data_IF_124086081907
#
_entry.id   IF_124086081907
#
_cell.length_a   1.000
_cell.length_b   1.000
_cell.length_c   1.000
_cell.angle_alpha   90.00
_cell.angle_beta   90.00
_cell.angle_gamma   90.00
#
_symmetry.space_group_name_H-M   'P 1'
#
loop_
_entity.id
_entity.type
_entity.pdbx_description
1 polymer ?
#
# COMPACT_ATOMS: atom_id res chain seq x y z
N UNK A 1 -5.13 -17.88 1.52
CA UNK A 1 -5.29 -16.28 0.50
C UNK A 1 -6.73 -15.97 0.60
N UNK A 2 -7.61 -15.43 -0.24
CA UNK A 2 -8.77 -15.20 -0.94
C UNK A 2 -9.86 -16.33 0.47
N UNK A 3 -9.82 -17.71 0.83
CA UNK A 3 -10.79 -18.10 1.23
C UNK A 3 -10.56 -17.55 2.81
N UNK A 4 -9.60 -17.50 3.48
CA UNK A 4 -8.70 -17.10 4.93
C UNK A 4 -9.61 -15.20 5.23
N UNK A 5 -9.12 -14.54 3.84
CA UNK A 5 -9.51 -13.25 3.62
C UNK A 5 -11.33 -13.64 3.99
N UNK A 6 -11.85 -13.88 3.24
CA UNK A 6 -13.21 -13.85 3.33
C UNK A 6 -13.78 -14.34 4.75
N UNK A 7 -13.75 -15.43 5.27
CA UNK A 7 -13.53 -15.98 6.59
C UNK A 7 -13.15 -15.21 7.46
N UNK A 8 -12.10 -14.63 7.75
CA UNK A 8 -11.84 -13.43 8.50
C UNK A 8 -12.82 -12.37 8.21
N UNK A 9 -13.79 -12.33 7.40
CA UNK A 9 -14.99 -11.16 7.57
C UNK A 9 -15.01 -10.28 6.11
N UNK A 10 -13.29 -10.22 4.91
CA UNK A 10 -13.16 -9.62 4.01
C UNK A 10 -13.81 -9.90 3.34
N UNK A 11 -15.02 -9.09 2.62
CA UNK A 11 -16.03 -8.86 1.77
C UNK A 11 -15.33 -8.57 0.21
N UNK A 12 -14.49 -7.17 0.12
CA UNK A 12 -13.70 -6.98 -0.77
C UNK A 12 -12.83 -6.59 -0.63
N UNK A 13 -11.57 -7.13 -1.54
CA UNK A 13 -10.02 -6.34 -1.56
C UNK A 13 -9.64 -6.04 -2.63
N UNK A 14 -8.82 -5.19 -2.31
CA UNK A 14 -7.79 -4.64 -3.11
C UNK A 14 -6.55 -5.80 -3.01
N UNK A 15 -6.20 -5.91 -4.60
CA UNK A 15 -4.76 -6.34 -5.20
C UNK A 15 -3.60 -5.68 -5.38
N UNK A 16 -2.53 -5.19 -5.31
CA UNK A 16 -1.34 -4.42 -5.41
C UNK A 16 -0.88 -4.92 -6.09
N UNK A 17 -0.58 -5.66 -6.77
CA UNK A 17 0.65 -6.08 -7.88
C UNK A 17 0.18 -8.12 -7.71
N UNK A 18 0.41 -7.95 -8.99
CA UNK A 18 0.56 -9.66 -9.61
C UNK A 18 1.06 -10.15 -10.73
N UNK A 19 1.75 -10.96 -11.31
CA UNK A 19 2.53 -11.19 -12.50
C UNK A 19 0.84 -11.78 -13.23
N UNK A 20 1.63 -11.83 -14.97
CA UNK A 20 0.31 -12.11 -15.73
C UNK A 20 -0.65 -11.93 -15.41
N UNK A 21 -1.48 -10.93 -15.08
CA UNK A 21 -2.71 -10.85 -14.89
C UNK A 21 -3.76 -11.76 -14.01
N UNK A 22 -3.32 -12.38 -13.67
CA UNK A 22 -3.91 -13.67 -12.99
C UNK A 22 -4.68 -12.84 -11.62
N UNK A 23 -4.73 -11.72 -10.80
CA UNK A 23 -5.48 -10.82 -10.32
C UNK A 23 -6.82 -10.59 -10.96
N UNK A 24 -6.66 -10.51 -11.92
CA UNK A 24 -7.82 -9.67 -13.13
C UNK A 24 -8.67 -11.30 -13.47
N UNK A 25 -7.54 -12.45 -13.96
CA UNK A 25 -8.61 -13.47 -14.18
C UNK A 25 -9.24 -13.84 -12.74
N UNK A 26 -8.68 -14.02 -11.44
CA UNK A 26 -9.51 -14.67 -10.21
C UNK A 26 -10.47 -13.44 -9.93
N UNK A 27 -10.27 -12.15 -10.15
CA UNK A 27 -11.14 -11.07 -9.99
C UNK A 27 -12.82 -11.54 -10.88
N UNK A 28 -12.75 -11.90 -12.25
CA UNK A 28 -13.47 -12.62 -13.17
C UNK A 28 -14.05 -14.12 -13.01
N UNK A 29 -13.72 -14.94 -12.12
CA UNK A 29 -13.90 -16.16 -11.80
C UNK A 29 -14.63 -15.67 -10.34
N UNK A 30 -14.44 -14.91 -9.66
CA UNK A 30 -15.21 -14.88 -8.66
C UNK A 30 -16.39 -13.90 -8.81
N UNK A 31 -16.54 -12.99 -9.61
CA UNK A 31 -17.73 -12.54 -10.19
C UNK A 31 -18.18 -13.42 -10.80
N UNK A 32 -17.80 -14.40 -11.62
CA UNK A 32 -18.51 -15.60 -12.51
C UNK A 32 -18.95 -16.91 -11.27
N UNK A 33 -18.87 -16.57 -10.06
CA UNK A 33 -19.02 -17.70 -8.95
C UNK A 33 -18.24 -18.60 -9.41
N UNK A 34 -17.53 -18.80 -9.90
CA UNK A 34 -16.54 -20.26 -10.05
C UNK A 34 -15.26 -20.27 -9.27
N UNK A 35 -15.49 -19.31 -8.12
CA UNK A 35 -14.46 -19.18 -7.40
C UNK A 35 -14.56 -18.67 -6.15
N UNK A 36 -14.81 -18.80 -4.92
CA UNK A 36 -14.94 -18.81 -3.39
C UNK A 36 -14.18 -17.66 -2.85
N UNK A 37 -14.46 -16.17 -2.85
CA UNK A 37 -13.19 -15.17 -2.18
C UNK A 37 -13.85 -13.65 -1.75
N UNK A 38 -13.60 -12.90 -1.31
CA UNK A 38 -13.95 -11.55 -1.30
C UNK A 38 -14.14 -11.27 -2.59
N UNK A 39 -15.00 -9.94 -3.12
CA UNK A 39 -14.79 -9.33 -4.80
C UNK A 39 -13.31 -8.63 -4.54
N UNK A 40 -12.83 -8.67 -5.82
CA UNK A 40 -11.23 -7.98 -5.92
C UNK A 40 -11.16 -6.78 -6.41
N UNK A 41 -10.74 -5.83 -6.19
CA UNK A 41 -10.16 -4.58 -7.19
C UNK A 41 -8.68 -5.04 -7.27
N UNK A 42 -8.48 -5.23 -9.01
CA UNK A 42 -7.19 -5.43 -9.18
C UNK A 42 -6.15 -4.57 -10.01
N UNK A 43 -5.20 -4.51 -9.99
CA UNK A 43 -4.14 -3.49 -10.10
C UNK A 43 -3.51 -4.25 -11.60
N UNK A 44 -3.33 -5.78 -11.98
CA UNK A 44 -2.66 -6.15 -12.98
C UNK A 44 -1.23 -5.77 -12.35
N UNK A 45 -0.26 -5.49 -13.32
CA UNK A 45 1.41 -5.45 -13.27
C UNK A 45 1.53 -4.13 -12.28
N UNK A 46 2.41 -3.94 -11.23
CA UNK A 46 2.71 -3.64 -10.46
C UNK A 46 4.20 -3.15 -11.08
N UNK A 47 4.26 -1.46 -11.30
CA UNK A 47 5.56 -0.84 -11.51
C UNK A 47 6.24 -0.43 -10.68
N UNK A 48 8.01 -0.39 -11.14
CA UNK A 48 8.79 -0.70 -10.20
C UNK A 48 10.12 0.28 -10.88
N UNK A 49 11.43 0.75 -10.45
CA UNK A 49 12.73 0.97 -10.82
C UNK A 49 13.13 -0.25 -10.97
N UNK A 50 13.91 -0.09 -11.97
CA UNK A 50 14.92 -1.39 -13.19
C UNK A 50 15.44 -2.55 -11.17
N UNK A 51 16.00 -1.28 -10.34
CA UNK A 51 17.01 -1.69 -8.79
C UNK A 51 15.90 -1.58 -8.03
N UNK A 52 14.36 -1.27 -8.15
CA UNK A 52 13.50 -1.06 -7.10
C UNK A 52 13.20 -2.34 -6.39
N UNK A 53 12.52 -2.13 -5.01
CA UNK A 53 11.43 -2.84 -4.36
C UNK A 53 10.56 -3.77 -5.32
N UNK A 54 9.80 -4.93 -4.84
CA UNK A 54 8.73 -5.20 -5.26
C UNK A 54 8.89 -6.64 -6.21
N UNK A 55 9.30 -7.65 -5.55
CA UNK A 55 9.51 -8.90 -6.63
C UNK A 55 8.38 -9.16 -7.23
N UNK A 56 7.17 -8.80 -6.93
CA UNK A 56 5.83 -8.96 -7.74
C UNK A 56 5.69 -7.88 -8.96
N UNK A 57 6.40 -6.78 -8.89
CA UNK A 57 6.44 -5.59 -10.11
C UNK A 57 7.26 -5.80 -11.23
N UNK A 58 7.54 -5.20 -12.44
CA UNK A 58 7.95 -5.57 -13.48
C UNK A 58 9.13 -4.12 -13.40
N UNK A 59 10.37 -4.23 -13.96
CA UNK A 59 11.28 -3.37 -14.06
C UNK A 59 11.08 -2.21 -15.05
N UNK A 60 11.41 -0.62 -14.85
CA UNK A 60 10.74 -0.25 -15.49
C UNK A 60 12.00 1.51 -15.66
N UNK A 61 12.66 1.60 -16.93
CA UNK A 61 13.13 2.80 -16.95
C UNK A 61 12.47 3.92 -17.91
N UNK A 62 12.23 5.18 -17.44
CA UNK A 62 11.43 6.45 -17.41
C UNK A 62 10.45 6.09 -18.21
N UNK A 63 9.46 7.82 -18.40
CA UNK A 63 8.73 7.54 -18.57
C UNK A 63 7.70 7.12 -19.21
N UNK A 64 8.35 6.88 -20.39
CA UNK A 64 7.90 5.77 -21.66
C UNK A 64 7.15 4.21 -20.97
N UNK A 65 8.39 3.98 -20.14
CA UNK A 65 8.28 2.22 -20.19
C UNK A 65 6.99 2.46 -18.66
N UNK A 66 6.97 3.25 -17.92
CA UNK A 66 5.92 3.59 -17.43
C UNK A 66 4.55 3.44 -18.15
N UNK A 67 4.37 4.70 -18.84
CA UNK A 67 3.53 4.95 -19.39
C UNK A 67 2.53 3.67 -20.18
N UNK A 68 3.48 3.11 -20.38
CA UNK A 68 2.92 1.72 -21.86
C UNK A 68 2.73 0.68 -20.68
N UNK A 69 3.16 0.53 -19.82
CA UNK A 69 2.70 -0.61 -18.88
C UNK A 69 1.34 0.33 -17.86
N UNK A 70 1.28 1.42 -17.63
CA UNK A 70 -0.10 1.93 -17.27
C UNK A 70 -1.08 1.47 -18.40
N UNK A 71 -0.98 2.10 -19.47
CA UNK A 71 -2.19 1.61 -20.60
C UNK A 71 -2.14 0.38 -20.86
N UNK A 72 -1.52 -0.69 -20.38
CA UNK A 72 -1.29 -2.06 -20.78
C UNK A 72 -2.24 -2.84 -19.78
N UNK A 73 -1.82 -2.19 -18.22
CA UNK A 73 -2.80 -2.20 -17.25
C UNK A 73 -4.21 -1.92 -17.49
N UNK A 74 -4.88 -0.51 -18.20
CA UNK A 74 -5.97 -0.03 -18.28
C UNK A 74 -6.88 -1.09 -19.38
N UNK A 75 -5.52 -1.38 -20.35
CA UNK A 75 -6.50 -2.28 -21.49
C UNK A 75 -6.80 -3.91 -20.68
N UNK A 76 -6.15 -4.24 -19.40
CA UNK A 76 -6.82 -5.37 -19.19
C UNK A 76 -7.98 -5.38 -18.18
N UNK A 77 -8.41 -4.13 -17.97
CA UNK A 77 -9.26 -3.60 -16.94
C UNK A 77 -9.12 -3.57 -15.30
N UNK A 78 -7.85 -3.27 -15.21
CA UNK A 78 -7.59 -2.88 -13.88
C UNK A 78 -8.48 -1.61 -13.32
N UNK A 79 -8.45 -2.01 -11.99
CA UNK A 79 -9.29 -1.14 -10.95
C UNK A 79 -8.43 0.29 -10.60
N UNK A 80 -7.20 -0.27 -10.27
CA UNK A 80 -5.92 0.51 -9.48
C UNK A 80 -4.34 0.55 -10.88
N UNK A 81 -3.89 1.79 -10.22
CA UNK A 81 -2.32 1.48 -11.07
C UNK A 81 -1.70 1.30 -10.08
N UNK A 82 -0.25 0.69 -9.37
CA UNK A 82 0.30 0.02 -8.40
C UNK A 82 1.70 0.71 -9.08
N UNK A 83 2.54 1.40 -8.34
CA UNK A 83 3.85 1.52 -8.27
C UNK A 83 4.78 1.24 -6.74
N UNK A 84 5.67 1.04 -6.94
CA UNK A 84 6.69 0.73 -5.59
C UNK A 84 7.79 1.58 -5.54
N UNK A 85 7.95 2.77 -5.18
CA UNK A 85 8.67 4.03 -5.12
C UNK A 85 9.75 4.34 -4.39
N UNK A 86 9.75 3.34 -2.57
CA UNK A 86 11.10 3.31 -1.93
C UNK A 86 11.16 1.67 -1.86
N UNK A 87 12.39 1.22 -1.39
CA UNK A 87 12.60 0.07 -0.64
C UNK A 87 11.45 -0.62 0.49
N UNK A 88 11.97 -2.25 0.45
CA UNK A 88 10.68 -2.77 1.17
C UNK A 88 11.15 -3.29 2.38
N UNK A 89 10.45 -3.06 3.63
CA UNK A 89 11.16 -3.08 5.00
C UNK A 89 10.94 -1.49 5.72
N UNK A 90 11.65 -1.23 6.98
CA UNK A 90 11.52 0.20 7.46
C UNK A 90 12.93 0.23 7.51
N UNK A 91 13.21 2.12 8.14
CA UNK A 91 14.21 2.22 8.69
C UNK A 91 14.12 2.29 10.09
N UNK A 92 15.86 1.78 10.31
CA UNK A 92 16.22 1.15 11.57
C UNK A 92 16.32 2.60 12.75
N UNK A 93 16.56 3.88 12.31
CA UNK A 93 16.46 5.42 12.62
C UNK A 93 15.92 6.61 11.53
N UNK A 94 15.43 7.54 12.31
CA UNK A 94 15.12 8.66 11.31
C UNK A 94 16.19 9.17 10.55
N UNK A 95 17.38 9.08 10.74
CA UNK A 95 18.65 9.87 9.98
C UNK A 95 19.04 8.76 8.88
N UNK A 96 18.32 7.11 8.69
CA UNK A 96 18.80 6.08 7.61
C UNK A 96 18.35 7.02 5.95
N UNK A 97 18.82 7.05 5.67
CA UNK A 97 18.26 7.40 3.98
C UNK A 97 17.89 6.50 3.79
N UNK A 98 16.59 6.71 2.75
CA UNK A 98 15.25 6.15 2.65
C UNK A 98 15.89 6.17 0.97
N UNK A 99 16.08 5.33 -0.16
CA UNK A 99 16.21 5.63 -1.46
C UNK A 99 14.96 5.58 -2.37
N UNK A 100 15.09 6.46 -3.19
CA UNK A 100 13.75 6.55 -4.35
C UNK A 100 14.39 6.11 -5.15
N UNK A 101 13.47 5.11 -5.70
CA UNK A 101 13.85 3.93 -6.77
C UNK A 101 13.28 4.63 -8.48
N UNK A 102 12.14 4.95 -8.05
CA UNK A 102 12.05 6.14 -9.68
C UNK A 102 11.23 7.84 -9.25
N UNK A 103 11.60 7.96 -10.56
CA UNK A 103 11.69 9.81 -10.23
C UNK A 103 10.20 10.40 -10.12
N UNK A 104 10.39 11.60 -9.68
CA UNK A 104 9.04 12.09 -9.87
C UNK A 104 8.44 12.14 -10.83
N UNK A 105 8.97 12.50 -12.42
CA UNK A 105 8.72 12.90 -14.07
C UNK A 105 7.77 10.92 -13.91
N UNK A 106 8.13 10.11 -13.48
CA UNK A 106 7.70 8.76 -13.64
C UNK A 106 6.25 8.30 -13.00
N UNK A 107 6.46 8.97 -11.57
CA UNK A 107 5.17 8.72 -10.38
C UNK A 107 4.43 10.03 -11.15
N UNK A 108 4.59 11.00 -11.84
CA UNK A 108 3.21 12.11 -12.26
C UNK A 108 3.22 11.31 -13.53
N UNK A 109 3.71 11.03 -14.27
CA UNK A 109 3.50 10.08 -15.40
C UNK A 109 2.00 9.36 -15.34
N UNK A 110 2.19 8.40 -14.31
CA UNK A 110 1.64 7.59 -14.04
C UNK A 110 0.19 7.77 -13.30
N UNK A 111 0.32 8.85 -12.77
CA UNK A 111 -0.88 9.53 -11.94
C UNK A 111 -1.99 10.35 -13.46
N UNK A 112 -0.85 10.47 -14.36
CA UNK A 112 -1.48 11.31 -15.42
C UNK A 112 -2.37 10.44 -16.51
N UNK A 113 -2.18 9.51 -16.38
CA UNK A 113 -2.52 8.08 -17.25
C UNK A 113 -3.64 7.53 -16.71
N UNK A 114 -3.24 7.44 -15.27
CA UNK A 114 -4.93 7.12 -14.53
C UNK A 114 -6.11 7.98 -14.56
N UNK A 115 -5.53 8.90 -14.03
CA UNK A 115 -6.77 10.22 -14.03
C UNK A 115 -7.49 10.39 -15.46
N UNK A 116 -6.82 10.18 -16.70
CA UNK A 116 -7.72 10.27 -17.55
C UNK A 116 -8.98 8.85 -17.75
N UNK A 117 -8.78 8.18 -17.20
CA UNK A 117 -9.74 6.92 -17.38
C UNK A 117 -10.38 6.78 -16.25
N UNK A 118 -10.12 7.62 -15.13
CA UNK A 118 -10.77 8.10 -13.89
C UNK A 118 -10.20 6.91 -12.71
N UNK A 119 -8.81 6.20 -12.48
CA UNK A 119 -8.54 5.40 -11.81
C UNK A 119 -7.61 5.58 -11.34
N UNK A 120 -8.17 4.93 -9.92
CA UNK A 120 -7.02 5.26 -8.60
C UNK A 120 -5.55 4.48 -8.89
N UNK A 121 -4.30 5.28 -8.13
CA UNK A 121 -3.28 5.06 -8.02
C UNK A 121 -2.88 5.01 -6.40
N UNK A 122 -2.01 3.51 -6.76
CA UNK A 122 -1.59 3.55 -5.13
C UNK A 122 0.13 3.19 -4.96
N UNK A 123 0.78 3.85 -4.43
CA UNK A 123 2.43 3.77 -3.76
C UNK A 123 2.61 2.97 -2.53
N UNK A 124 3.37 1.47 -3.13
CA UNK A 124 4.35 1.32 -1.68
C UNK A 124 5.83 2.63 -1.92
N UNK A 125 5.26 3.40 -0.41
CA UNK A 125 6.30 4.28 -0.06
C UNK A 125 6.08 3.97 1.36
N UNK A 126 7.95 3.81 2.23
CA UNK A 126 7.80 3.55 3.51
C UNK A 126 8.02 4.89 3.98
N UNK A 127 8.75 5.98 3.18
CA UNK A 127 9.05 7.60 3.93
C UNK A 127 9.62 8.14 2.63
N UNK A 128 10.69 9.40 3.66
CA UNK A 128 11.36 9.69 2.45
C UNK A 128 11.47 10.54 1.32
N UNK A 129 12.43 10.76 0.34
CA UNK A 129 12.19 11.64 -0.88
C UNK A 129 11.06 10.89 -1.64
N UNK A 130 10.59 9.38 -1.75
CA UNK A 130 9.50 8.79 -2.38
C UNK A 130 8.24 9.59 -1.96
N UNK A 131 8.19 9.87 -0.61
CA UNK A 131 6.75 10.17 -0.07
C UNK A 131 6.18 11.55 -0.81
N UNK A 132 7.34 12.57 -0.69
CA UNK A 132 7.13 13.87 -0.79
C UNK A 132 7.24 13.83 -2.47
N UNK A 133 7.28 13.00 -3.20
CA UNK A 133 6.87 12.72 -4.66
C UNK A 133 5.86 12.33 -4.57
N UNK A 134 5.31 11.34 -3.81
CA UNK A 134 4.02 10.82 -4.19
C UNK A 134 2.97 11.86 -3.93
N UNK A 135 2.86 12.27 -2.69
CA UNK A 135 2.01 13.63 -2.03
C UNK A 135 2.00 14.92 -3.53
N UNK A 136 3.35 15.31 -3.45
CA UNK A 136 2.88 16.10 -5.16
C UNK A 136 2.41 15.95 -5.99
N UNK A 137 2.88 14.33 -6.85
CA UNK A 137 2.28 13.89 -8.16
C UNK A 137 0.92 13.80 -7.96
N UNK A 138 0.03 13.56 -6.39
CA UNK A 138 -0.91 13.63 -6.34
C UNK A 138 -1.65 11.92 -6.66
N UNK A 139 -0.77 11.24 -5.58
CA UNK A 139 -1.22 9.58 -5.95
C UNK A 139 -2.52 9.49 -4.67
N UNK A 140 -3.49 9.00 -5.09
CA UNK A 140 -4.61 8.47 -4.25
C UNK A 140 -4.72 7.80 -3.04
N UNK A 141 -2.96 6.90 -2.96
CA UNK A 141 -2.93 5.90 -1.88
C UNK A 141 -1.88 5.82 -1.68
N UNK A 142 -1.58 6.44 -0.28
CA UNK A 142 0.22 5.93 0.05
C UNK A 142 0.33 5.00 1.06
N UNK A 143 0.97 3.24 0.40
CA UNK A 143 0.82 2.15 1.64
C UNK A 143 1.69 2.39 2.50
N UNK A 144 1.73 1.85 3.51
CA UNK A 144 2.65 1.78 4.53
C UNK A 144 3.34 2.91 5.37
N UNK A 145 3.98 3.97 5.21
CA UNK A 145 4.83 4.91 5.97
C UNK A 145 5.44 4.19 6.96
N UNK A 146 6.05 3.59 7.25
CA UNK A 146 7.01 2.87 8.48
C UNK A 146 7.81 3.75 8.88
N UNK A 147 8.22 4.23 8.07
CA UNK A 147 9.53 5.78 8.43
C UNK A 147 9.27 6.94 7.98
N UNK A 148 8.13 7.27 8.24
CA UNK A 148 7.77 8.89 7.64
C UNK A 148 8.28 9.69 9.28
N UNK A 149 8.62 10.66 8.78
CA UNK A 149 9.08 11.86 9.91
C UNK A 149 7.79 12.68 10.02
N UNK A 150 8.18 13.70 11.14
CA UNK A 150 7.08 14.42 11.79
C UNK A 150 7.34 15.58 10.75
N UNK A 151 8.31 15.64 9.85
CA UNK A 151 7.81 17.10 8.79
C UNK A 151 6.65 16.20 8.04
N UNK A 152 7.32 15.06 7.77
CA UNK A 152 6.52 14.22 6.47
C UNK A 152 5.25 14.15 7.18
N UNK A 153 5.04 14.42 7.90
CA UNK A 153 3.25 14.03 9.18
C UNK A 153 2.93 15.49 8.09
N UNK A 154 3.53 16.29 8.95
CA UNK A 154 3.25 17.71 8.53
C UNK A 154 2.55 17.93 7.00
N UNK A 155 3.68 17.40 6.24
CA UNK A 155 3.54 17.87 4.59
C UNK A 155 1.89 16.50 4.05
N UNK A 156 2.11 15.68 4.69
CA UNK A 156 0.72 14.93 4.62
C UNK A 156 -0.44 15.56 5.08
N UNK A 157 -0.50 15.77 5.99
CA UNK A 157 -2.22 16.60 6.70
C UNK A 157 -2.39 17.98 6.41
N UNK A 158 -1.31 18.73 5.16
CA UNK A 158 -1.62 19.72 5.06
C UNK A 158 -1.91 19.64 3.25
N UNK A 159 -1.01 18.67 2.33
CA UNK A 159 -1.18 18.99 0.65
C UNK A 159 -1.53 17.42 0.69
N UNK A 160 -1.58 16.79 1.35
CA UNK A 160 -1.72 14.97 0.55
C UNK A 160 -3.66 14.97 0.64
N UNK A 161 -4.46 14.57 -0.59
CA UNK A 161 -5.87 14.79 -0.71
C UNK A 161 -6.38 13.06 -0.71
N UNK A 162 -5.66 12.42 -0.87
CA UNK A 162 -5.94 10.94 -0.66
C UNK A 162 -5.97 10.16 0.37
N UNK A 163 -5.48 8.78 0.59
CA UNK A 163 -5.51 8.44 1.78
C UNK A 163 -4.15 7.67 2.30
N UNK A 164 -3.49 7.17 3.46
CA UNK A 164 -2.62 6.49 4.09
C UNK A 164 -3.22 5.24 4.21
N UNK A 165 -2.59 3.93 3.54
CA UNK A 165 -3.43 2.74 4.06
C UNK A 165 -2.31 1.86 4.85
N UNK A 166 -2.45 2.00 5.82
CA UNK A 166 -1.70 1.37 7.39
C UNK A 166 -1.38 -0.37 7.07
N UNK A 167 -0.58 -0.69 7.21
CA UNK A 167 -0.12 -2.40 6.88
C UNK A 167 0.61 -2.42 8.50
N UNK A 168 0.42 -2.39 9.67
CA UNK A 168 1.17 -2.67 10.45
C UNK A 168 2.15 -3.24 10.49
N UNK A 169 1.17 -4.79 10.48
CA UNK A 169 1.73 -5.97 11.03
C UNK A 169 2.87 -6.75 10.11
N UNK A 170 3.12 -5.87 9.18
CA UNK A 170 4.37 -6.24 8.34
C UNK A 170 5.89 -6.39 8.95
N UNK A 171 5.22 -5.21 10.18
CA UNK A 171 6.88 -4.55 10.88
C UNK A 171 6.46 -4.75 12.65
N UNK A 172 5.40 -4.97 13.05
CA UNK A 172 5.46 -5.30 14.33
C UNK A 172 4.72 -6.53 14.85
N UNK A 173 4.40 -7.44 13.88
CA UNK A 173 3.74 -8.79 14.08
C UNK A 173 4.97 -10.04 14.45
N UNK A 174 5.31 -10.31 15.47
CA UNK A 174 6.31 -10.87 15.60
C UNK A 174 6.12 -12.90 15.54
N UNK A 175 4.99 -12.55 14.98
CA UNK A 175 4.74 -14.22 14.64
C UNK A 175 4.76 -14.73 13.25
N UNK A 176 5.10 -13.46 12.34
CA UNK A 176 5.96 -13.60 10.84
C UNK A 176 6.83 -13.94 10.90
N UNK A 177 7.98 -14.15 11.68
CA UNK A 177 9.21 -14.28 12.03
C UNK A 177 9.82 -15.14 11.23
N UNK A 178 8.51 -16.64 11.66
CA UNK A 178 9.59 -17.81 11.58
C UNK A 178 9.03 -18.21 10.23
N UNK A 179 8.45 -17.22 8.95
CA UNK A 179 8.42 -17.35 7.66
C UNK A 179 8.70 -16.10 6.91
N UNK A 180 10.11 -15.79 7.56
CA UNK A 180 10.77 -14.86 7.17
C UNK A 180 12.31 -14.78 6.81
N UNK A 181 12.96 -14.75 6.46
CA UNK A 181 14.44 -14.65 5.64
C UNK A 181 15.29 -14.41 6.94
N UNK A 182 16.03 -14.62 7.66
CA UNK A 182 17.03 -14.33 8.87
C UNK A 182 17.38 -12.51 8.97
N UNK A 183 17.58 -12.17 7.65
CA UNK A 183 18.43 -11.11 7.89
C UNK A 183 17.13 -10.14 7.96
N UNK A 184 15.96 -10.81 6.71
CA UNK A 184 15.01 -9.49 7.40
C UNK A 184 14.35 -9.67 8.40
N UNK A 185 14.46 -10.24 9.07
CA UNK A 185 13.92 -10.53 10.63
C UNK A 185 14.70 -9.74 11.77
N UNK A 186 16.39 -9.82 11.44
CA UNK A 186 16.95 -9.00 11.85
C UNK A 186 16.67 -7.37 12.28
N UNK A 187 16.67 -7.03 10.57
CA UNK A 187 16.37 -5.76 10.31
C UNK A 187 14.97 -5.05 10.83
N UNK A 188 14.14 -6.06 10.76
CA UNK A 188 13.12 -5.92 10.91
C UNK A 188 12.39 -5.17 12.60
N UNK A 189 13.27 -6.35 13.62
CA UNK A 189 13.51 -6.33 14.79
C UNK A 189 14.10 -4.79 15.28
N UNK A 190 15.40 -4.73 14.59
CA UNK A 190 15.90 -3.30 14.86
C UNK A 190 15.24 -1.94 14.61
N UNK A 191 14.42 -2.28 13.34
CA UNK A 191 13.52 -0.86 12.91
C UNK A 191 11.87 -0.69 14.45
N UNK A 192 11.70 -2.26 14.15
CA UNK A 192 10.10 -2.04 15.16
C UNK A 192 9.81 -0.76 16.24
N UNK A 193 10.41 -0.42 16.91
CA UNK A 193 10.10 1.14 17.87
C UNK A 193 10.16 1.90 17.16
N UNK A 194 10.98 2.11 15.99
CA UNK A 194 10.78 3.28 15.24
C UNK A 194 9.68 3.42 14.49
N UNK A 195 9.47 2.20 13.47
CA UNK A 195 8.35 2.38 12.97
C UNK A 195 6.81 2.13 13.69
N UNK A 196 6.89 1.58 14.93
CA UNK A 196 5.94 2.15 15.88
C UNK A 196 5.62 3.48 16.15
N UNK A 197 6.67 4.07 16.33
CA UNK A 197 6.44 5.67 16.78
C UNK A 197 6.28 6.60 15.24
N UNK A 198 6.89 6.28 14.30
CA UNK A 198 5.80 6.50 12.60
C UNK A 198 4.28 6.47 12.57
N UNK A 199 4.25 4.79 12.73
CA UNK A 199 3.04 4.68 12.38
C UNK A 199 1.47 5.80 13.46
N UNK A 200 2.18 5.45 14.43
CA UNK A 200 1.33 6.27 15.69
C UNK A 200 0.94 7.64 15.45
N UNK A 201 1.69 8.71 14.81
CA UNK A 201 1.83 9.85 14.27
C UNK A 201 0.64 9.49 13.05
N UNK A 202 0.28 8.94 12.35
CA UNK A 202 -1.13 8.35 11.56
C UNK A 202 -2.19 8.35 12.44
N UNK A 203 -1.76 7.61 13.03
CA UNK A 203 -3.32 6.97 14.07
C UNK A 203 -3.81 8.14 14.74
N UNK A 204 -3.22 8.65 15.21
CA UNK A 204 -3.20 9.79 16.08
C UNK A 204 -3.39 11.52 15.43
N UNK A 205 -2.66 11.54 14.52
CA UNK A 205 -3.05 12.69 13.47
C UNK A 205 -4.35 13.63 13.19
N UNK A 206 -5.75 12.93 13.41
CA UNK A 206 -7.05 13.16 13.41
C UNK A 206 -7.00 14.47 12.24
N UNK A 207 -6.06 14.54 11.05
CA UNK A 207 -6.19 15.05 10.07
C UNK A 207 -6.02 13.96 8.68
N UNK A 208 -5.33 13.15 9.13
CA UNK A 208 -4.72 12.05 8.12
C UNK A 208 -6.34 10.96 7.70
N UNK A 209 -6.53 11.16 6.76
CA UNK A 209 -7.13 9.93 6.04
C UNK A 209 -6.61 8.65 6.09
N UNK A 210 -7.06 7.79 7.21
CA UNK A 210 -6.31 6.43 6.65
C UNK A 210 -7.41 5.14 6.49
N UNK A 211 -7.06 4.26 6.11
CA UNK A 211 -7.40 2.54 5.88
C UNK A 211 -6.30 2.15 6.30
N UNK A 212 -6.63 0.73 6.61
CA UNK A 212 -6.18 -0.46 7.14
C UNK A 212 -6.45 -1.81 6.37
N UNK A 213 -5.13 -2.63 5.82
CA UNK A 213 -4.69 -3.50 5.10
C UNK A 213 -4.04 -4.56 6.04
N UNK A 214 -4.06 -5.14 5.25
CA UNK A 214 -2.57 -6.58 6.34
C UNK A 214 -1.79 -6.87 5.32
N UNK A 215 -1.35 -6.03 4.10
CA UNK A 215 -0.33 -6.23 3.10
C UNK A 215 -0.97 -8.18 2.74
N UNK A 216 0.17 -9.10 2.58
CA UNK A 216 0.63 -10.34 2.14
C UNK A 216 -0.11 -11.55 3.41
N UNK A 217 -0.76 -10.76 4.62
CA UNK A 217 -1.14 -11.47 5.86
C UNK A 217 -2.85 -11.55 6.14
N UNK A 218 -3.10 -12.97 5.13
CA UNK A 218 -4.30 -13.72 4.92
C UNK A 218 -5.13 -13.60 5.90
N UNK A 219 -6.55 -13.04 6.54
CA UNK A 219 -6.82 -13.80 7.68
C UNK A 219 -6.56 -13.10 8.74
N UNK A 220 -5.63 -12.06 8.90
CA UNK A 220 -5.11 -11.48 9.78
C UNK A 220 -5.82 -10.14 10.23
N UNK A 221 -6.59 -9.75 9.48
CA UNK A 221 -6.84 -8.20 9.85
C UNK A 221 -7.05 -7.86 10.85
N UNK A 222 -7.99 -8.79 11.66
CA UNK A 222 -8.09 -8.47 13.16
C UNK A 222 -7.23 -7.81 13.78
N UNK A 223 -5.90 -8.15 13.87
CA UNK A 223 -4.35 -7.93 14.36
C UNK A 223 -4.12 -6.57 13.76
N UNK A 224 -4.58 -6.18 13.06
CA UNK A 224 -3.94 -4.77 12.31
C UNK A 224 -5.08 -4.01 13.18
N UNK A 225 -6.09 -4.14 13.21
CA UNK A 225 -7.35 -3.05 14.58
C UNK A 225 -6.40 -2.99 15.70
N UNK A 226 -5.52 -4.12 16.25
CA UNK A 226 -5.11 -3.97 17.10
C UNK A 226 -3.80 -3.26 17.41
N UNK A 227 -2.79 -3.35 16.21
CA UNK A 227 -1.96 -2.20 16.32
C UNK A 227 -2.23 -1.01 16.23
N UNK A 228 -3.83 -1.11 15.31
CA UNK A 228 -4.02 0.59 15.19
C UNK A 228 -4.63 1.16 16.72
N UNK A 229 -5.29 0.05 17.62
CA UNK A 229 -5.52 0.53 19.05
C UNK A 229 -4.60 1.06 19.77
N UNK A 230 -3.60 0.28 19.67
CA UNK A 230 -2.07 0.08 20.84
C UNK A 230 -1.42 1.38 20.18
N UNK A 231 -1.79 1.70 18.66
CA UNK A 231 -1.12 3.09 18.24
C UNK A 231 -1.70 4.47 18.64
N UNK A 232 -2.65 4.30 19.52
CA UNK A 232 -3.58 5.68 19.96
C UNK A 232 -4.80 5.72 18.94
N UNK A 233 -5.29 4.57 17.48
CA UNK A 233 -6.75 4.70 16.89
C UNK A 233 -7.34 4.34 18.23
N UNK A 234 -9.30 5.74 18.06
CA UNK A 234 -9.81 4.44 18.68
C UNK A 234 -10.38 3.10 18.36
N UNK A 235 -11.19 2.52 19.27
CA UNK A 235 -11.93 1.06 18.27
C UNK A 235 -12.69 1.66 17.24
N UNK A 236 -13.44 2.84 17.11
CA UNK A 236 -14.11 3.02 16.26
C UNK A 236 -13.66 3.47 15.30
N UNK A 237 -12.62 4.42 15.08
CA UNK A 237 -11.68 5.00 14.01
C UNK A 237 -11.06 3.48 13.59
N UNK A 238 -10.45 2.76 13.74
CA UNK A 238 -10.07 0.92 13.71
C UNK A 238 -11.12 0.48 12.68
N UNK A 239 -12.10 0.74 13.27
CA UNK A 239 -13.04 -0.41 12.60
C UNK A 239 -13.78 0.46 11.15
N UNK A 240 -13.82 1.68 11.24
CA UNK A 240 -14.01 2.83 10.26
C UNK A 240 -12.93 2.43 8.87
N UNK A 241 -11.83 2.46 9.75
CA UNK A 241 -10.45 2.43 9.13
C UNK A 241 -10.72 1.18 7.62
N UNK A 242 -11.21 -0.07 8.48
CA UNK A 242 -11.13 -1.29 7.58
C UNK A 242 -12.74 -1.12 7.13
N UNK A 243 -13.62 -0.04 6.80
CA UNK A 243 -15.20 -0.39 6.41
C UNK A 243 -15.41 0.81 5.33
N UNK A 244 -16.06 2.04 6.16
CA UNK A 244 -16.46 2.68 5.32
C UNK A 244 -15.32 3.95 5.00
N UNK A 245 -13.80 3.85 5.77
CA UNK A 245 -13.18 4.62 4.87
C UNK A 245 -12.49 3.87 3.77
N UNK A 246 -12.31 2.33 4.03
CA UNK A 246 -11.77 1.12 2.94
C UNK A 246 -12.44 1.52 1.45
N UNK A 247 -14.34 1.14 1.47
CA UNK A 247 -14.73 1.47 1.00
C UNK A 247 -15.14 2.81 0.05
N UNK A 248 -14.73 4.36 0.82
CA UNK A 248 -14.70 5.61 0.55
C UNK A 248 -13.13 5.65 -0.51
N UNK A 249 -12.27 4.91 0.09
CA UNK A 249 -10.87 4.72 -0.63
C UNK A 249 -10.80 4.63 -2.22
N UNK A 250 -11.97 3.15 -1.95
CA UNK A 250 -11.96 1.96 -3.12
C UNK A 250 -13.02 2.77 -4.21
N UNK A 251 -13.72 3.66 -3.81
CA UNK A 251 -15.53 4.31 -4.55
C UNK A 251 -16.22 2.86 -4.67
N UNK A 252 -16.49 1.98 -3.49
CA UNK A 252 -17.36 1.41 -3.53
C UNK A 252 -18.35 1.52 -2.37
N UNK A 253 -18.60 2.54 -2.17
CA UNK A 253 -19.62 3.25 -1.29
C UNK A 253 -20.89 2.56 -1.66
#
# INVERSE_FOLDING_TARGET
GLKDDLMSGVTTARCLGDRNYIDVVLRNKIRENKVTGPDLLVCGIGMKGRHGHGYVGMPHSGVEEFRRTARENMFHGVDILKIFVTPGGAAVTPDEFIPCFISYDEIRTVVEEAKALNIKTAAHCIGGKGLEYCVKAGIDVIEHVYSITPEQVKLVEEEHKGWIDMTSGIVLDPEREPYCPPAAVQKTRAAREYSRQCMNQIYQSGKIRYTIGTDANHGLLYKELEFACEGGATTMDALKAVTVNAAKMCGVE
#
